data_IF_564844684844
#
_entry.id   IF_564844684844
#
_cell.length_a   1.000
_cell.length_b   1.000
_cell.length_c   1.000
_cell.angle_alpha   90.00
_cell.angle_beta   90.00
_cell.angle_gamma   90.00
#
_symmetry.space_group_name_H-M   'P 1'
#
loop_
_entity.id
_entity.type
_entity.pdbx_description
1 polymer ?
#
# COMPACT_ATOMS: atom_id res chain seq x y z
N UNK A 1 -8.57 0.44 2.31
CA UNK A 1 -9.32 0.83 1.07
C UNK A 1 -9.67 -1.37 1.24
N UNK A 2 -10.80 -1.30 0.36
CA UNK A 2 -11.49 -2.07 -0.02
C UNK A 2 -10.92 -2.75 -1.64
N UNK A 3 -10.95 -3.65 -1.28
CA UNK A 3 -10.41 -4.25 -3.21
C UNK A 3 -10.89 -3.50 -4.20
N UNK A 4 -12.55 -3.82 -4.41
CA UNK A 4 -13.56 -2.80 -5.07
C UNK A 4 -13.01 -1.33 -5.12
N UNK A 5 -12.86 -1.02 -4.45
CA UNK A 5 -12.20 1.22 -4.57
C UNK A 5 -10.87 0.57 -4.98
N UNK A 6 -10.00 -0.22 -4.62
CA UNK A 6 -8.58 -0.19 -5.91
C UNK A 6 -8.75 -0.62 -6.93
N UNK A 7 -9.57 -1.79 -7.02
CA UNK A 7 -10.39 -1.83 -8.72
C UNK A 7 -10.49 -0.59 -9.97
N UNK A 8 -11.23 -0.14 -9.31
CA UNK A 8 -11.97 1.52 -9.82
C UNK A 8 -10.78 2.30 -10.10
N UNK A 9 -9.96 2.93 -9.88
CA UNK A 9 -8.62 3.43 -9.79
C UNK A 9 -7.91 3.11 -10.82
N UNK A 10 -7.50 4.37 -11.28
CA UNK A 10 -6.68 3.99 -12.71
C UNK A 10 -5.11 3.64 -11.95
N UNK A 11 -4.39 3.27 -13.03
CA UNK A 11 -3.02 2.36 -12.70
C UNK A 11 -1.79 3.83 -12.21
N UNK A 12 -1.92 5.03 -12.96
CA UNK A 12 -1.43 6.19 -12.32
C UNK A 12 -1.72 6.43 -11.14
N UNK A 13 -3.12 6.48 -10.37
CA UNK A 13 -3.16 6.34 -9.36
C UNK A 13 -2.99 5.20 -8.20
N UNK A 14 -2.90 4.12 -8.48
CA UNK A 14 -2.80 3.16 -7.80
C UNK A 14 -1.13 3.25 -7.80
N UNK A 15 -0.21 3.48 -8.66
CA UNK A 15 1.13 4.21 -8.26
C UNK A 15 1.56 5.20 -7.34
N UNK A 16 0.74 6.03 -7.50
CA UNK A 16 0.76 7.40 -6.60
C UNK A 16 0.94 7.06 -5.04
N UNK A 17 -0.49 6.06 -5.07
CA UNK A 17 -0.74 5.34 -3.81
C UNK A 17 -0.04 4.27 -3.25
N UNK A 18 0.65 3.80 -3.92
CA UNK A 18 1.50 2.61 -3.49
C UNK A 18 2.83 3.29 -2.81
N UNK A 19 3.78 4.52 -3.62
CA UNK A 19 4.44 5.21 -3.69
C UNK A 19 4.41 5.38 -1.90
N UNK A 20 2.82 6.60 -1.67
CA UNK A 20 2.80 7.13 -0.56
C UNK A 20 2.79 6.29 0.40
N UNK A 21 2.40 4.95 0.13
CA UNK A 21 1.93 4.23 1.07
C UNK A 21 3.75 3.35 1.59
N UNK A 22 4.80 3.48 0.57
CA UNK A 22 5.75 3.08 1.03
C UNK A 22 6.59 4.20 1.59
N UNK A 23 6.43 5.21 1.56
CA UNK A 23 7.18 6.73 2.33
C UNK A 23 6.28 6.33 3.70
N UNK A 24 5.34 5.99 3.75
CA UNK A 24 4.51 5.68 5.41
C UNK A 24 5.06 4.82 6.13
N UNK A 25 5.24 3.69 5.27
CA UNK A 25 6.21 2.67 6.02
C UNK A 25 7.43 3.06 6.47
N UNK A 26 8.02 3.49 5.56
CA UNK A 26 9.46 3.48 5.73
C UNK A 26 9.44 4.01 7.06
N UNK A 27 8.71 5.32 7.41
CA UNK A 27 8.71 6.71 8.41
C UNK A 27 8.15 5.74 9.55
N UNK A 28 7.25 4.92 9.24
CA UNK A 28 6.39 3.99 10.48
C UNK A 28 7.69 3.19 11.34
N UNK A 29 8.75 2.34 10.00
CA UNK A 29 9.57 1.33 10.46
C UNK A 29 10.98 2.17 11.08
N UNK A 30 11.41 3.53 10.51
CA UNK A 30 12.08 4.23 11.38
C UNK A 30 11.56 4.59 12.67
N UNK A 31 10.44 4.74 13.20
CA UNK A 31 10.06 5.17 14.18
C UNK A 31 9.82 3.95 15.30
N UNK A 32 9.65 2.51 14.75
CA UNK A 32 9.62 1.57 15.37
C UNK A 32 11.09 1.22 15.72
N UNK A 33 12.22 1.39 14.59
CA UNK A 33 13.74 1.30 15.42
C UNK A 33 13.99 2.03 16.19
N UNK A 34 13.56 3.22 16.45
CA UNK A 34 13.73 4.18 17.75
C UNK A 34 12.74 3.96 18.66
N UNK A 35 11.60 2.85 18.43
CA UNK A 35 11.46 2.61 20.40
C UNK A 35 9.72 3.34 20.02
N UNK A 36 9.50 4.42 19.00
CA UNK A 36 8.65 5.39 19.43
C UNK A 36 7.56 4.66 18.44
N UNK A 37 7.33 3.62 17.97
CA UNK A 37 5.73 3.27 17.70
C UNK A 37 4.53 3.16 18.53
N UNK A 38 3.97 3.88 18.57
CA UNK A 38 2.55 3.71 19.42
C UNK A 38 1.88 2.32 18.79
N UNK A 39 1.86 2.38 17.76
CA UNK A 39 0.76 1.36 17.26
C UNK A 39 1.32 1.10 15.79
N UNK A 40 1.21 -0.75 16.54
CA UNK A 40 1.87 -1.54 15.37
C UNK A 40 0.84 -2.06 14.47
N UNK A 41 -0.31 -2.14 14.52
CA UNK A 41 -1.11 -2.09 13.67
C UNK A 41 -1.35 -1.36 12.37
N UNK A 42 -0.76 0.33 12.66
CA UNK A 42 -0.68 0.53 11.10
C UNK A 42 0.18 0.10 10.21
N UNK A 43 1.70 -0.48 11.06
CA UNK A 43 2.47 -0.92 10.01
C UNK A 43 1.81 -1.96 9.42
N UNK A 44 1.08 -2.52 10.11
CA UNK A 44 0.15 -3.79 9.35
C UNK A 44 -0.97 -3.71 8.33
N UNK A 45 -1.39 -2.39 8.80
CA UNK A 45 -2.45 -2.25 7.70
C UNK A 45 -2.13 -1.66 6.12
N UNK A 46 -0.94 -0.90 6.29
CA UNK A 46 -0.07 -0.07 5.34
C UNK A 46 0.51 -1.47 4.34
N UNK A 47 1.09 -2.18 4.99
CA UNK A 47 1.46 -3.60 4.77
C UNK A 47 0.71 -4.57 3.69
N UNK A 48 -0.51 -4.42 4.19
CA UNK A 48 -1.72 -5.21 3.71
C UNK A 48 -2.25 -4.16 2.56
N UNK A 49 -2.48 -2.94 2.20
CA UNK A 49 -2.51 -1.83 1.90
C UNK A 49 -1.97 -2.13 0.38
N UNK A 50 -0.66 -1.99 0.61
CA UNK A 50 0.71 -2.45 0.01
C UNK A 50 0.51 -3.31 -1.20
N UNK A 51 0.34 -4.55 -0.46
CA UNK A 51 0.02 -5.66 -0.80
C UNK A 51 -1.50 -6.13 -2.03
N UNK A 52 -2.30 -5.19 -1.30
CA UNK A 52 -3.36 -5.36 -2.51
C UNK A 52 -3.30 -4.45 -3.73
N UNK A 53 -2.49 -3.11 -3.64
CA UNK A 53 -2.29 -2.77 -4.55
C UNK A 53 -1.72 -3.36 -5.65
N UNK A 54 -0.38 -4.13 -5.06
CA UNK A 54 0.52 -4.79 -6.00
C UNK A 54 -0.34 -6.10 -6.94
N UNK A 55 -1.41 -6.43 -6.01
CA UNK A 55 -2.32 -7.41 -6.76
C UNK A 55 -3.19 -6.72 -8.11
N UNK A 56 -3.99 -5.74 -7.32
CA UNK A 56 -4.57 -5.15 -8.26
C UNK A 56 -4.27 -4.58 -10.00
N UNK A 57 -2.82 -4.08 -9.53
CA UNK A 57 -2.08 -3.97 -10.50
C UNK A 57 -1.61 -5.16 -11.54
N UNK A 58 -1.20 -6.24 -10.66
CA UNK A 58 -1.16 -7.77 -11.83
C UNK A 58 -2.17 -7.99 -12.40
N UNK A 59 -3.16 -7.82 -11.59
CA UNK A 59 -4.40 -8.21 -12.16
C UNK A 59 -5.02 -7.33 -13.37
N UNK A 60 -4.72 -6.06 -13.39
CA UNK A 60 -4.65 -5.56 -14.42
C UNK A 60 -3.77 -5.54 -15.87
N UNK A 61 -2.69 -5.90 -15.37
CA UNK A 61 -2.02 -5.53 -16.46
C UNK A 61 -2.01 -7.56 -17.32
N UNK A 62 -2.82 -8.26 -16.15
CA UNK A 62 -2.96 -9.26 -17.25
C UNK A 62 -3.94 -9.18 -17.77
N UNK A 63 -5.17 -8.30 -17.74
CA UNK A 63 -5.86 -8.31 -18.51
C UNK A 63 -6.04 -7.25 -19.78
N UNK A 64 -4.85 -7.02 -20.13
CA UNK A 64 -4.22 -6.06 -21.12
C UNK A 64 -3.30 -7.07 -21.34
N UNK A 65 -2.72 -7.98 -21.17
CA UNK A 65 -2.04 -9.11 -22.18
C UNK A 65 -3.20 -10.13 -22.60
#
# INVERSE_FOLDING_TARGET
>A
MKAQELKELSDDELRTREKELADQLFKLRFQHTLGQLENPMKLRNIRREIARIKTVLDEKRREKE
#
